data_IF_046690948120
#
_entry.id   IF_046690948120
#
_cell.length_a   1.000
_cell.length_b   1.000
_cell.length_c   1.000
_cell.angle_alpha   90.00
_cell.angle_beta   90.00
_cell.angle_gamma   90.00
#
_symmetry.space_group_name_H-M   'P 1'
#
loop_
_entity.id
_entity.type
_entity.pdbx_description
1 polymer ?
#
# COMPACT_ATOMS: atom_id res chain seq x y z
N UNK A 1 0.09 -19.88 -19.42
CA UNK A 1 -1.30 -20.33 -17.50
C UNK A 1 -0.05 -20.08 -16.82
N UNK A 2 -0.40 -19.45 -16.45
CA UNK A 2 0.07 -19.17 -14.70
C UNK A 2 -0.24 -20.73 -13.38
N UNK A 3 0.33 -21.35 -13.58
CA UNK A 3 0.10 -22.55 -12.09
C UNK A 3 0.06 -21.92 -11.14
N UNK A 4 -0.84 -22.28 -10.18
CA UNK A 4 -0.55 -22.32 -8.95
C UNK A 4 0.74 -23.07 -8.23
N UNK A 5 1.59 -22.49 -7.30
CA UNK A 5 2.61 -23.09 -6.73
C UNK A 5 2.19 -23.64 -5.32
N UNK A 6 1.30 -23.30 -4.67
CA UNK A 6 0.96 -23.90 -3.44
C UNK A 6 -0.99 -23.94 -3.75
N UNK A 7 -1.58 -25.34 -2.75
CA UNK A 7 -2.98 -24.80 -2.54
C UNK A 7 -3.22 -24.26 -2.22
N UNK A 8 -4.64 -23.51 -2.62
CA UNK A 8 -5.19 -22.61 -1.85
C UNK A 8 -5.32 -22.34 -0.26
N UNK A 9 -4.95 -21.60 -0.16
CA UNK A 9 -5.02 -21.17 1.80
C UNK A 9 -3.94 -22.06 2.42
N UNK A 10 -3.19 -22.71 1.53
CA UNK A 10 -2.04 -23.65 2.04
C UNK A 10 -0.74 -22.29 2.53
N UNK A 11 -0.56 -21.45 1.79
CA UNK A 11 0.38 -20.78 2.38
C UNK A 11 0.18 -18.97 2.12
N UNK A 12 0.55 -17.87 2.60
CA UNK A 12 0.59 -16.52 2.29
C UNK A 12 2.07 -16.30 1.84
N UNK A 13 1.75 -15.90 0.41
CA UNK A 13 3.41 -15.29 0.11
C UNK A 13 2.94 -14.18 -0.95
N UNK A 14 3.49 -12.85 -0.95
CA UNK A 14 3.03 -11.90 -1.61
C UNK A 14 3.83 -11.82 -3.49
N UNK A 15 2.28 -12.06 -4.05
CA UNK A 15 2.79 -11.77 -5.06
C UNK A 15 2.35 -10.46 -6.12
N UNK A 16 3.03 -9.33 -6.30
CA UNK A 16 2.74 -7.81 -6.55
C UNK A 16 1.80 -8.03 -7.85
N UNK A 17 2.23 -8.94 -8.46
CA UNK A 17 1.73 -8.41 -10.23
C UNK A 17 0.53 -9.52 -9.95
N UNK A 18 0.38 -11.02 -9.95
CA UNK A 18 -0.83 -11.58 -10.62
C UNK A 18 -2.63 -11.19 -9.67
N UNK A 19 -2.35 -11.30 -8.51
CA UNK A 19 -3.33 -10.73 -7.65
C UNK A 19 -3.85 -9.46 -8.39
N UNK A 20 -3.43 -8.59 -8.24
CA UNK A 20 -3.94 -6.96 -8.89
C UNK A 20 -4.10 -7.05 -9.94
N UNK A 21 -3.69 -7.84 -11.18
CA UNK A 21 -3.96 -7.88 -12.53
C UNK A 21 -5.61 -8.20 -12.20
N UNK A 22 -5.29 -10.11 -11.72
CA UNK A 22 -6.77 -10.19 -11.53
C UNK A 22 -8.07 -9.79 -11.44
N UNK A 23 -7.41 -9.01 -10.05
CA UNK A 23 -8.54 -7.87 -9.86
C UNK A 23 -9.24 -7.15 -10.43
N UNK A 24 -8.16 -6.73 -10.79
CA UNK A 24 -8.30 -5.39 -11.75
C UNK A 24 -9.45 -5.51 -13.47
N UNK A 25 -8.96 -7.07 -13.35
CA UNK A 25 -9.47 -7.65 -14.99
C UNK A 25 -11.02 -7.78 -14.19
N UNK A 26 -11.23 -8.32 -13.31
CA UNK A 26 -12.67 -9.04 -12.91
C UNK A 26 -13.58 -7.17 -12.71
N UNK A 27 -12.28 -6.55 -12.08
CA UNK A 27 -13.42 -4.88 -12.14
C UNK A 27 -13.93 -4.64 -13.02
N UNK A 28 -12.88 -4.70 -14.07
CA UNK A 28 -13.43 -3.86 -15.91
C UNK A 28 -14.25 -4.76 -16.42
N UNK A 29 -14.40 -6.18 -16.44
CA UNK A 29 -15.32 -6.66 -16.73
C UNK A 29 -16.78 -6.48 -15.69
N UNK A 30 -16.83 -6.33 -14.97
CA UNK A 30 -18.30 -6.08 -14.40
C UNK A 30 -18.51 -4.19 -14.50
N UNK A 31 -17.77 -3.89 -14.93
CA UNK A 31 -17.98 -2.17 -14.72
C UNK A 31 -19.14 -1.92 -16.06
N UNK A 32 -20.14 -1.55 -15.65
CA UNK A 32 -21.58 -1.55 -16.75
C UNK A 32 -20.87 -0.40 -17.72
N UNK A 33 -20.31 0.58 -17.44
CA UNK A 33 -19.83 1.83 -18.16
C UNK A 33 -18.77 1.58 -19.13
N UNK A 34 -17.92 0.73 -18.79
CA UNK A 34 -16.91 -0.34 -19.32
C UNK A 34 -16.01 1.01 -19.41
N UNK A 35 -15.76 1.42 -18.40
CA UNK A 35 -14.20 2.39 -18.25
C UNK A 35 -13.14 1.82 -17.87
N UNK A 36 -12.33 2.77 -18.50
CA UNK A 36 -10.69 2.33 -18.15
C UNK A 36 -10.87 2.40 -16.35
N UNK A 37 -9.54 1.57 -15.71
CA UNK A 37 -8.93 1.33 -14.77
C UNK A 37 -8.57 2.71 -13.77
N UNK A 38 -7.80 3.73 -14.83
CA UNK A 38 -7.68 4.47 -14.21
C UNK A 38 -8.38 5.32 -13.97
N UNK A 39 -9.75 5.57 -14.58
CA UNK A 39 -11.13 6.45 -15.35
C UNK A 39 -11.45 6.04 -13.91
N UNK A 40 -12.17 4.59 -13.58
CA UNK A 40 -12.77 4.39 -12.34
C UNK A 40 -11.82 4.96 -11.29
N UNK A 41 -10.60 4.92 -11.00
CA UNK A 41 -10.20 5.07 -9.76
C UNK A 41 -10.25 6.90 -9.37
N UNK A 42 -9.98 7.42 -11.10
CA UNK A 42 -10.08 8.50 -10.97
C UNK A 42 -11.36 9.44 -10.41
N UNK A 43 -12.90 8.91 -10.56
CA UNK A 43 -14.19 9.03 -10.74
C UNK A 43 -15.14 8.72 -9.38
N UNK A 44 -14.09 7.32 -9.15
CA UNK A 44 -14.77 6.59 -7.85
C UNK A 44 -14.42 6.84 -6.55
N UNK A 45 -13.08 7.73 -6.71
CA UNK A 45 -11.99 7.55 -5.48
C UNK A 45 -11.40 9.10 -5.39
N UNK A 46 -10.36 9.45 -6.57
CA UNK A 46 -9.76 10.78 -6.45
C UNK A 46 -10.73 11.95 -6.80
N UNK A 47 -11.43 12.20 -7.71
CA UNK A 47 -12.79 13.45 -7.68
C UNK A 47 -13.25 13.19 -6.61
N UNK A 48 -13.91 12.35 -6.22
CA UNK A 48 -14.75 12.11 -4.90
C UNK A 48 -14.08 12.62 -3.19
N UNK A 49 -12.67 12.51 -3.38
CA UNK A 49 -12.52 12.70 -2.38
C UNK A 49 -11.00 13.89 -2.19
N UNK A 50 -11.40 14.49 -3.73
CA UNK A 50 -10.51 16.14 -4.12
C UNK A 50 -8.95 15.47 -3.78
N UNK A 51 -9.01 14.39 -4.33
CA UNK A 51 -6.83 14.33 -3.98
C UNK A 51 -6.83 14.36 -5.79
N UNK A 52 -6.29 15.72 -5.64
CA UNK A 52 -6.00 16.80 -7.05
C UNK A 52 -4.70 16.39 -7.59
N UNK A 53 -4.15 16.36 -6.53
CA UNK A 53 -2.62 16.02 -7.48
C UNK A 53 -2.02 14.18 -7.37
N UNK A 54 -3.01 13.54 -7.03
CA UNK A 54 -2.87 12.15 -7.23
C UNK A 54 -3.49 11.79 -8.96
N UNK A 55 -2.83 11.03 -9.16
CA UNK A 55 -3.58 10.44 -10.49
C UNK A 55 -2.74 8.47 -10.82
N UNK A 56 -3.44 7.83 -11.45
CA UNK A 56 -2.86 6.66 -11.69
C UNK A 56 -1.84 6.82 -13.05
N UNK A 57 -0.62 6.66 -13.13
CA UNK A 57 0.42 7.27 -13.99
C UNK A 57 0.97 8.85 -14.14
N UNK A 58 1.74 9.11 -14.87
CA UNK A 58 1.93 11.00 -14.22
C UNK A 58 0.87 11.80 -15.21
N UNK A 59 0.40 12.03 -14.73
CA UNK A 59 -0.46 13.01 -15.88
C UNK A 59 0.10 14.48 -15.83
N UNK A 60 -0.10 14.68 -17.01
CA UNK A 60 0.62 15.74 -17.81
C UNK A 60 0.83 17.12 -17.11
N UNK A 61 0.07 17.52 -16.55
CA UNK A 61 -0.12 18.98 -15.78
C UNK A 61 1.56 18.39 -14.28
N UNK A 62 0.73 17.64 -13.77
CA UNK A 62 1.93 17.25 -12.55
C UNK A 62 3.90 16.85 -13.16
N UNK A 63 3.40 16.42 -14.01
CA UNK A 63 5.05 16.18 -14.25
C UNK A 63 6.11 16.92 -14.03
N UNK A 64 5.97 18.17 -14.15
CA UNK A 64 7.06 19.21 -13.60
C UNK A 64 7.71 19.05 -12.18
N UNK A 65 6.19 18.60 -11.29
CA UNK A 65 6.88 18.73 -9.50
C UNK A 65 6.80 17.08 -9.57
N UNK A 66 7.18 16.36 -10.54
CA UNK A 66 7.04 14.45 -10.24
C UNK A 66 8.86 15.05 -9.21
N UNK A 67 8.81 14.19 -8.18
CA UNK A 67 10.03 13.85 -7.14
C UNK A 67 10.72 12.86 -8.11
N UNK A 68 11.66 12.62 -8.58
CA UNK A 68 12.43 11.65 -9.17
C UNK A 68 12.90 10.77 -7.93
N UNK A 69 12.51 9.03 -7.50
CA UNK A 69 12.90 8.45 -6.83
C UNK A 69 14.43 8.37 -6.91
N UNK A 70 15.04 8.09 -5.66
CA UNK A 70 16.68 8.09 -5.19
C UNK A 70 16.83 6.42 -5.70
N UNK A 71 17.12 5.67 -6.53
CA UNK A 71 17.58 3.98 -6.52
C UNK A 71 19.06 3.89 -6.11
N UNK A 72 19.93 4.33 -5.71
CA UNK A 72 21.29 4.34 -5.16
C UNK A 72 21.04 3.80 -3.84
N UNK A 73 19.99 3.29 -3.29
CA UNK A 73 19.93 2.79 -2.04
C UNK A 73 19.93 1.08 -2.54
N UNK A 74 20.40 0.48 -1.38
CA UNK A 74 20.58 -0.83 -1.13
C UNK A 74 19.05 -1.57 -1.95
N UNK A 75 18.66 -1.53 -2.92
CA UNK A 75 17.16 -2.25 -3.78
C UNK A 75 17.56 -3.08 -4.92
N UNK A 76 17.96 -4.29 -4.80
CA UNK A 76 18.01 -5.24 -6.33
C UNK A 76 17.15 -4.93 -7.76
N UNK A 77 15.92 -4.23 -7.36
CA UNK A 77 14.96 -4.16 -8.52
C UNK A 77 15.46 -3.03 -9.45
N UNK A 78 16.01 -2.12 -8.66
CA UNK A 78 15.82 -0.80 -9.25
C UNK A 78 17.21 -0.65 -10.30
N UNK A 79 17.78 -1.38 -10.04
CA UNK A 79 19.46 -1.39 -11.09
C UNK A 79 19.70 -1.77 -12.72
N UNK A 80 18.80 -2.98 -12.57
CA UNK A 80 18.36 -3.13 -13.73
C UNK A 80 17.28 -3.24 -15.18
N UNK A 81 16.11 -2.17 -13.95
CA UNK A 81 14.73 -2.13 -14.66
C UNK A 81 15.18 -0.45 -15.25
N UNK A 82 16.06 0.31 -15.02
CA UNK A 82 16.59 1.81 -15.78
C UNK A 82 16.64 1.64 -17.19
N UNK A 83 17.14 0.22 -17.75
CA UNK A 83 17.07 0.47 -19.07
C UNK A 83 16.32 -0.70 -20.36
N UNK A 84 15.03 -1.36 -18.72
CA UNK A 84 14.19 -2.28 -19.58
C UNK A 84 13.06 -1.39 -19.73
N UNK A 85 12.61 -1.39 -21.55
CA UNK A 85 11.51 -0.79 -21.64
C UNK A 85 9.60 -1.33 -20.72
N UNK A 86 9.64 -0.07 -20.35
CA UNK A 86 7.77 -0.43 -19.53
C UNK A 86 8.64 -0.83 -18.04
N UNK A 87 9.67 -0.55 -17.67
CA UNK A 87 10.24 -0.45 -15.95
C UNK A 87 10.16 0.91 -15.24
N UNK A 88 10.79 1.66 -15.97
CA UNK A 88 10.44 3.14 -15.83
C UNK A 88 9.49 4.17 -16.38
N UNK A 89 9.39 3.49 -17.96
CA UNK A 89 8.71 4.35 -19.21
C UNK A 89 7.08 3.78 -18.25
N UNK A 90 6.64 2.85 -17.57
CA UNK A 90 5.43 2.13 -17.43
C UNK A 90 5.00 3.22 -16.35
N UNK A 91 6.13 3.77 -15.34
CA UNK A 91 5.84 4.90 -14.18
C UNK A 91 5.30 5.90 -14.60
N UNK A 92 6.29 6.35 -15.23
CA UNK A 92 6.30 8.12 -16.17
C UNK A 92 5.76 8.46 -17.17
N UNK A 93 4.53 7.25 -17.92
CA UNK A 93 3.88 7.24 -18.95
C UNK A 93 2.23 7.32 -18.25
N UNK A 94 1.65 8.87 -18.88
CA UNK A 94 0.57 9.24 -17.93
C UNK A 94 -0.63 8.00 -18.67
N UNK A 95 -0.22 7.20 -19.72
CA UNK A 95 -1.58 6.17 -20.20
C UNK A 95 -1.53 5.45 -19.41
N UNK A 96 -0.25 5.01 -18.22
CA UNK A 96 0.25 4.26 -17.87
C UNK A 96 -1.00 3.15 -16.84
N UNK A 97 -1.88 2.40 -16.76
CA UNK A 97 -2.64 1.74 -15.56
C UNK A 97 -2.42 0.67 -15.18
N UNK A 98 -1.54 0.49 -14.14
CA UNK A 98 -1.06 -0.52 -13.67
C UNK A 98 -1.28 -0.86 -12.25
N UNK A 99 -2.01 -1.82 -12.00
CA UNK A 99 -3.26 -1.50 -10.71
C UNK A 99 -2.26 -2.22 -9.48
N UNK A 100 -0.74 -2.83 -9.61
CA UNK A 100 -0.04 -2.85 -8.87
C UNK A 100 0.55 -1.92 -8.13
N UNK A 101 0.96 -0.82 -8.81
CA UNK A 101 1.89 0.27 -8.59
C UNK A 101 1.94 1.70 -9.66
N UNK A 102 2.63 2.38 -9.60
CA UNK A 102 2.26 3.77 -10.49
C UNK A 102 1.68 5.12 -10.01
N UNK A 103 1.02 5.16 -8.82
CA UNK A 103 0.04 6.19 -8.40
C UNK A 103 1.21 7.18 -8.06
N UNK A 104 1.20 8.36 -8.36
CA UNK A 104 2.08 9.27 -8.17
C UNK A 104 0.87 10.22 -6.96
N UNK A 105 1.24 10.69 -5.98
CA UNK A 105 0.27 11.77 -4.66
C UNK A 105 1.71 12.00 -4.71
N UNK A 106 0.47 13.19 -3.41
CA UNK A 106 1.31 14.28 -2.45
C UNK A 106 0.77 13.40 -0.48
N UNK A 107 1.32 14.01 -0.10
CA UNK A 107 1.12 14.42 1.49
C UNK A 107 -0.39 14.58 1.92
N UNK A 108 -0.84 15.95 1.08
CA UNK A 108 -1.66 16.46 1.62
C UNK A 108 -3.36 15.25 0.76
N UNK A 109 -2.74 14.69 -0.14
CA UNK A 109 -3.88 13.94 -1.06
C UNK A 109 -3.61 12.53 -0.17
N UNK A 110 -2.66 11.85 0.05
CA UNK A 110 -2.65 10.91 0.41
C UNK A 110 -3.24 10.94 1.95
N UNK A 111 -2.92 11.94 2.51
CA UNK A 111 -3.91 11.85 4.02
C UNK A 111 -5.38 12.00 4.14
N UNK A 112 -5.97 12.34 2.97
CA UNK A 112 -7.48 12.60 2.73
C UNK A 112 -7.78 11.05 2.40
N UNK A 113 -6.94 10.18 1.53
CA UNK A 113 -6.84 8.93 1.60
C UNK A 113 -7.22 7.96 2.33
N UNK A 114 -5.78 8.00 3.61
CA UNK A 114 -6.16 7.45 4.91
C UNK A 114 -7.37 7.84 5.61
N UNK A 115 -7.65 9.26 6.23
CA UNK A 115 -8.34 10.22 7.09
C UNK A 115 -9.86 9.12 6.29
N UNK A 116 -9.97 9.57 5.31
CA UNK A 116 -11.52 8.73 4.58
C UNK A 116 -11.56 7.26 5.41
N UNK A 117 -10.36 6.54 5.61
CA UNK A 117 -10.75 4.97 6.43
C UNK A 117 -10.55 5.50 7.74
N UNK A 118 -9.79 6.01 8.29
CA UNK A 118 -10.40 6.62 10.02
C UNK A 118 -11.82 6.68 10.10
N UNK A 119 -12.29 7.80 8.82
CA UNK A 119 -13.73 7.90 9.43
C UNK A 119 -14.71 7.00 8.95
N UNK A 120 -14.34 5.72 8.43
CA UNK A 120 -15.17 4.76 8.59
C UNK A 120 -15.64 4.52 7.00
N UNK A 121 -15.13 4.86 6.14
CA UNK A 121 -15.18 5.06 4.71
C UNK A 121 -15.65 6.02 4.17
N UNK A 122 -15.59 7.12 4.59
CA UNK A 122 -16.60 8.61 4.27
C UNK A 122 -15.45 9.98 4.90
N UNK A 123 -15.24 11.04 3.63
CA UNK A 123 -15.01 12.35 4.07
C UNK A 123 -15.43 13.25 3.23
N UNK A 124 -15.98 14.26 4.06
CA UNK A 124 -16.30 15.54 3.42
C UNK A 124 -18.00 15.77 2.61
N UNK A 125 -18.47 14.50 3.35
CA UNK A 125 -19.81 13.91 2.92
C UNK A 125 -19.95 12.97 1.43
N UNK A 126 -18.71 12.61 0.33
CA UNK A 126 -17.91 11.60 0.17
C UNK A 126 -18.11 10.62 1.04
N UNK A 127 -18.95 9.15 0.08
CA UNK A 127 -18.47 8.09 1.36
C UNK A 127 -18.17 6.83 -0.08
N UNK A 128 -16.62 6.70 0.23
CA UNK A 128 -16.21 5.56 -0.66
C UNK A 128 -15.90 4.33 -0.92
N UNK A 129 -16.22 3.93 1.38
CA UNK A 129 -16.58 2.48 0.86
C UNK A 129 -17.84 2.46 2.24
N UNK A 130 -18.62 1.64 2.35
CA UNK A 130 -19.32 1.26 3.16
C UNK A 130 -18.93 0.60 4.77
N UNK A 131 -19.41 1.00 5.83
CA UNK A 131 -18.88 0.56 7.37
C UNK A 131 -18.65 -0.81 7.41
N UNK A 132 -19.63 -1.90 7.00
CA UNK A 132 -19.58 -3.05 7.14
C UNK A 132 -18.43 -3.41 5.89
N UNK A 133 -18.04 -3.01 4.60
CA UNK A 133 -17.02 -3.23 4.09
C UNK A 133 -15.49 -2.68 4.67
N UNK A 134 -15.78 -1.58 4.78
CA UNK A 134 -14.56 -1.47 5.53
C UNK A 134 -14.06 -2.48 6.82
N UNK A 135 -15.09 -2.35 7.53
CA UNK A 135 -14.96 -4.14 8.51
C UNK A 135 -14.74 -5.24 7.96
N UNK A 136 -15.22 -5.78 6.95
CA UNK A 136 -14.80 -6.85 6.56
C UNK A 136 -13.35 -6.63 5.91
N UNK A 137 -12.90 -6.01 5.23
CA UNK A 137 -11.20 -5.73 4.96
C UNK A 137 -10.55 -5.56 5.87
N UNK A 138 -10.90 -5.42 7.01
CA UNK A 138 -10.20 -5.27 8.50
C UNK A 138 -9.81 -6.64 8.99
N UNK A 139 -10.61 -7.55 8.68
CA UNK A 139 -10.76 -8.79 9.05
C UNK A 139 -9.20 -9.55 8.92
N UNK A 140 -8.47 -10.60 9.63
CA UNK A 140 -7.66 -10.57 9.23
C UNK A 140 -7.84 -11.91 8.71
N UNK A 141 -7.47 -12.20 7.23
CA UNK A 141 -7.93 -13.07 6.25
C UNK A 141 -6.52 -14.52 6.82
N UNK A 142 -5.38 -14.13 7.38
CA UNK A 142 -4.31 -15.09 7.62
C UNK A 142 -4.11 -15.61 8.49
N UNK A 143 -4.76 -15.46 9.38
CA UNK A 143 -4.50 -15.50 10.85
C UNK A 143 -2.86 -15.61 11.05
N UNK A 144 -2.27 -16.49 11.72
CA UNK A 144 -0.69 -16.31 12.60
C UNK A 144 0.00 -16.79 11.47
N UNK A 145 -0.31 -17.27 9.84
CA UNK A 145 0.14 -17.63 8.81
C UNK A 145 1.38 -16.89 8.41
N UNK A 146 2.70 -16.77 8.35
CA UNK A 146 4.09 -15.90 8.09
C UNK A 146 3.35 -15.40 6.75
N UNK A 147 3.78 -14.14 6.37
CA UNK A 147 4.02 -14.19 4.82
C UNK A 147 5.16 -14.63 4.39
N UNK A 148 5.91 -15.80 3.64
CA UNK A 148 7.28 -17.00 3.58
C UNK A 148 8.18 -15.71 2.83
N UNK A 149 7.50 -14.44 2.03
CA UNK A 149 8.59 -14.16 1.51
C UNK A 149 9.62 -12.92 2.37
N UNK A 150 8.29 -12.36 2.98
CA UNK A 150 9.24 -11.42 4.39
C UNK A 150 9.67 -12.27 5.49
N UNK A 151 9.31 -13.69 5.55
CA UNK A 151 9.52 -14.55 6.57
C UNK A 151 10.65 -15.01 6.42
N UNK A 152 11.67 -15.47 4.89
CA UNK A 152 12.27 -15.90 4.09
C UNK A 152 13.40 -14.76 4.85
N UNK A 153 12.87 -13.74 4.54
CA UNK A 153 14.21 -11.97 4.58
C UNK A 153 14.58 -12.04 5.93
N UNK A 154 13.18 -11.81 6.84
CA UNK A 154 13.23 -11.79 8.24
C UNK A 154 14.46 -12.90 8.97
N UNK A 155 14.34 -14.15 8.59
CA UNK A 155 15.17 -15.17 9.00
C UNK A 155 17.13 -14.68 8.65
N UNK A 156 17.46 -14.12 7.59
CA UNK A 156 18.46 -13.66 6.97
C UNK A 156 18.90 -12.33 8.23
N UNK A 157 18.08 -12.19 9.09
CA UNK A 157 18.60 -10.89 9.92
C UNK A 157 18.43 -11.93 11.06
N UNK A 158 18.42 -12.58 11.44
CA UNK A 158 17.99 -13.84 12.78
C UNK A 158 16.64 -13.03 13.21
N UNK A 159 15.70 -13.06 12.82
CA UNK A 159 14.19 -12.82 12.98
C UNK A 159 13.38 -14.00 13.06
N UNK A 160 12.58 -14.31 13.87
CA UNK A 160 11.66 -15.37 14.14
C UNK A 160 10.70 -14.54 12.74
N UNK A 161 9.79 -15.57 12.09
CA UNK A 161 8.89 -15.51 11.36
C UNK A 161 7.77 -15.15 11.96
N UNK A 162 6.89 -13.74 11.20
CA UNK A 162 5.96 -13.06 12.25
C UNK A 162 4.55 -13.37 11.25
N UNK A 163 3.52 -13.44 12.11
CA UNK A 163 2.27 -13.53 11.13
C UNK A 163 2.11 -12.13 10.07
N UNK A 164 1.23 -12.51 8.65
CA UNK A 164 1.45 -12.14 7.76
C UNK A 164 0.06 -10.74 8.01
N UNK A 165 -0.35 -11.15 8.96
CA UNK A 165 -1.73 -9.89 9.66
C UNK A 165 -2.35 -9.06 8.03
N UNK A 166 -3.00 -9.93 7.22
CA UNK A 166 -3.79 -9.28 6.03
C UNK A 166 -4.63 -9.25 6.06
N UNK A 167 -5.48 -8.06 6.19
CA UNK A 167 -6.92 -8.16 5.49
C UNK A 167 -7.42 -7.71 4.14
N UNK A 168 -7.97 -7.37 3.50
CA UNK A 168 -8.13 -7.10 2.17
C UNK A 168 -8.14 -5.88 1.77
N UNK A 169 -6.44 -6.07 0.97
CA UNK A 169 -5.63 -5.03 0.67
C UNK A 169 -5.20 -3.90 1.69
N UNK A 170 -5.08 -4.61 3.01
CA UNK A 170 -4.57 -3.75 4.21
C UNK A 170 -3.54 -4.68 4.90
N UNK A 171 -2.47 -4.08 5.15
CA UNK A 171 -1.82 -4.49 6.30
C UNK A 171 -2.32 -4.25 7.57
N UNK A 172 -2.58 -5.21 8.77
CA UNK A 172 -2.66 -5.06 10.05
C UNK A 172 -2.56 -5.45 11.17
N UNK A 173 -1.78 -4.32 12.27
CA UNK A 173 -1.02 -4.53 13.56
C UNK A 173 -1.17 -5.56 14.05
N UNK A 174 -2.42 -6.16 14.82
CA UNK A 174 -2.62 -7.17 15.64
C UNK A 174 -1.72 -7.12 17.18
N UNK A 175 -2.10 -8.34 17.53
CA UNK A 175 -1.98 -8.37 18.94
C UNK A 175 -0.29 -8.38 19.57
N UNK A 176 -0.05 -9.09 18.41
CA UNK A 176 1.85 -9.53 18.81
C UNK A 176 2.65 -8.24 18.88
N UNK A 177 3.71 -8.31 19.87
CA UNK A 177 5.07 -7.72 19.83
C UNK A 177 5.65 -7.95 18.58
N UNK A 178 5.70 -7.48 17.57
CA UNK A 178 6.56 -7.90 16.55
C UNK A 178 7.93 -6.61 15.82
N UNK A 179 8.26 -6.64 14.87
CA UNK A 179 8.72 -5.93 13.97
C UNK A 179 7.75 -5.61 13.11
N UNK A 180 7.05 -4.66 13.51
CA UNK A 180 5.89 -4.24 12.15
C UNK A 180 6.21 -2.98 11.83
N UNK A 181 5.58 -2.54 10.79
CA UNK A 181 5.72 -1.24 9.60
C UNK A 181 4.83 -0.25 10.56
N UNK A 182 3.94 -0.06 10.93
CA UNK A 182 2.99 0.72 12.15
C UNK A 182 4.26 0.89 13.47
N UNK A 183 4.74 0.87 13.80
CA UNK A 183 5.42 0.79 15.21
C UNK A 183 4.92 -0.37 16.42
N UNK A 184 5.65 -0.53 17.61
CA UNK A 184 5.40 -1.57 18.86
C UNK A 184 4.59 -1.06 19.12
N UNK A 185 4.42 0.37 19.37
CA UNK A 185 3.42 0.93 19.90
C UNK A 185 2.37 1.25 19.60
N UNK A 186 2.04 1.08 18.21
CA UNK A 186 0.65 1.14 17.67
C UNK A 186 -0.44 -0.13 18.25
N UNK A 187 -1.39 0.92 18.25
CA UNK A 187 -3.55 0.12 18.78
C UNK A 187 -2.63 -1.45 17.92
N UNK A 188 -3.49 -2.37 18.64
CA UNK A 188 -3.80 -3.83 17.72
C UNK A 188 -4.84 -3.34 16.46
N UNK A 189 -5.96 -2.72 16.38
CA UNK A 189 -6.81 -2.22 15.35
C UNK A 189 -6.16 -1.17 14.31
N UNK A 190 -4.78 -1.14 14.78
CA UNK A 190 -3.87 -0.27 13.79
C UNK A 190 -4.14 -0.93 12.49
N UNK A 191 -4.11 -0.03 11.20
CA UNK A 191 -4.30 -0.81 10.06
C UNK A 191 -3.68 0.28 8.92
N UNK A 192 -3.42 -0.52 7.75
CA UNK A 192 -3.04 0.77 6.53
C UNK A 192 -2.29 -0.33 5.36
N UNK A 193 -1.34 0.56 4.60
CA UNK A 193 -0.24 -0.21 3.80
C UNK A 193 0.87 0.43 3.69
N UNK A 194 1.49 -0.18 2.63
CA UNK A 194 3.04 0.84 2.27
C UNK A 194 3.50 0.00 1.20
N UNK A 195 4.45 0.85 0.49
CA UNK A 195 4.97 1.25 -1.14
C UNK A 195 6.05 0.85 -1.15
N UNK A 196 6.68 0.07 -2.03
CA UNK A 196 8.15 -0.06 -2.42
C UNK A 196 8.63 1.19 -2.42
N UNK A 197 8.27 2.02 -2.85
CA UNK A 197 9.07 3.32 -2.82
C UNK A 197 9.36 4.35 -1.65
N UNK A 198 8.98 3.34 -0.50
CA UNK A 198 9.22 4.07 0.69
C UNK A 198 8.23 4.71 1.35
N UNK A 199 6.87 4.88 0.88
CA UNK A 199 6.15 5.07 1.28
C UNK A 199 5.11 4.20 2.04
N UNK A 200 4.48 5.15 3.33
CA UNK A 200 3.74 4.33 4.62
C UNK A 200 2.16 5.71 4.39
N UNK A 201 0.69 4.86 4.64
CA UNK A 201 0.08 4.88 5.74
C UNK A 201 -0.56 4.57 6.52
N UNK A 202 -0.88 4.81 7.64
CA UNK A 202 -2.20 3.76 8.33
C UNK A 202 -2.84 5.28 9.03
N UNK A 203 -3.89 4.34 10.11
CA UNK A 203 -5.00 4.88 10.68
C UNK A 203 -4.70 4.22 12.11
N UNK A 204 -4.74 4.69 13.33
CA UNK A 204 -4.99 4.48 14.57
C UNK A 204 -5.93 4.95 15.29
N UNK A 205 -7.59 3.46 14.56
CA UNK A 205 -8.94 4.30 15.54
C UNK A 205 -8.36 4.36 16.89
N UNK A 206 -8.05 3.70 17.84
CA UNK A 206 -7.92 3.76 19.34
C UNK A 206 -7.68 5.17 19.88
N UNK A 207 -6.41 6.02 18.86
CA UNK A 207 -5.91 7.10 19.33
C UNK A 207 -6.56 8.05 18.48
N UNK A 208 -7.57 7.86 17.02
CA UNK A 208 -8.18 8.52 16.26
C UNK A 208 -6.96 9.29 15.46
N UNK A 209 -6.15 8.80 15.49
CA UNK A 209 -5.31 8.97 14.50
C UNK A 209 -4.65 9.02 12.52
N UNK A 210 -4.31 9.73 12.52
CA UNK A 210 -3.93 9.21 10.79
C UNK A 210 -2.52 10.02 10.48
N UNK A 211 -1.46 8.98 10.08
CA UNK A 211 -0.36 9.43 9.55
C UNK A 211 -0.19 8.43 8.22
N UNK A 212 1.17 9.71 7.73
CA UNK A 212 1.02 9.28 5.92
C UNK A 212 2.45 10.02 6.11
N UNK A 213 3.31 9.00 5.17
CA UNK A 213 4.86 9.26 4.85
C UNK A 213 5.13 9.06 3.68
N UNK A 214 5.84 10.29 2.82
CA UNK A 214 6.28 9.55 1.59
C UNK A 214 7.60 10.21 1.27
N UNK A 215 8.13 9.13 0.90
CA UNK A 215 9.67 9.26 0.66
C UNK A 215 10.16 9.25 -0.88
N UNK A 216 11.00 9.56 -1.21
CA UNK A 216 11.67 9.31 -3.15
C UNK A 216 12.76 8.32 -3.09
N UNK A 217 12.45 7.11 -2.74
CA UNK A 217 13.81 6.62 -2.37
C UNK A 217 13.48 4.85 -2.18
N UNK A 218 14.65 3.87 -3.00
CA UNK A 218 14.22 2.94 -2.26
C UNK A 218 15.55 2.27 -1.62
N UNK A 219 14.03 1.19 0.08
CA UNK A 219 15.30 0.70 0.62
C UNK A 219 15.42 -0.33 0.32
N UNK A 220 15.90 -1.20 0.91
CA UNK A 220 15.79 -2.73 1.59
C UNK A 220 14.68 -2.83 2.27
N UNK A 221 13.99 -4.19 1.77
CA UNK A 221 12.71 -4.65 2.66
C UNK A 221 12.95 -4.12 3.79
N UNK A 222 13.78 -5.24 4.40
CA UNK A 222 14.03 -4.92 6.31
C UNK A 222 14.43 -3.74 7.07
N UNK A 223 15.58 -3.00 6.45
CA UNK A 223 15.76 -1.55 6.50
C UNK A 223 14.34 -0.87 6.25
N UNK A 224 14.18 -0.72 5.10
CA UNK A 224 12.67 0.21 5.08
C UNK A 224 11.35 -0.45 6.35
N UNK A 225 11.42 -1.37 6.67
CA UNK A 225 10.68 -2.14 7.90
C UNK A 225 10.96 -1.06 9.40
N UNK A 226 12.36 -1.34 9.34
CA UNK A 226 12.97 -0.41 10.52
C UNK A 226 12.64 0.69 10.92
N UNK A 227 12.85 1.10 9.47
CA UNK A 227 12.66 2.96 9.36
C UNK A 227 11.22 3.37 9.71
N UNK A 228 10.14 2.29 9.29
CA UNK A 228 8.55 2.56 9.13
C UNK A 228 8.67 2.32 10.47
N UNK A 229 8.98 1.17 11.39
CA UNK A 229 8.89 0.99 12.73
C UNK A 229 9.24 2.21 13.99
N UNK A 230 10.85 2.61 13.31
CA UNK A 230 10.89 3.41 14.19
C UNK A 230 10.06 5.04 13.95
N UNK A 231 9.79 5.41 12.71
CA UNK A 231 8.89 6.43 12.62
C UNK A 231 7.47 6.76 13.12
N UNK A 232 6.91 4.96 13.22
CA UNK A 232 5.87 4.75 13.67
C UNK A 232 6.05 4.84 15.31
N UNK A 233 6.75 4.69 16.30
CA UNK A 233 7.11 4.70 17.17
C UNK A 233 7.31 6.14 18.37
N UNK A 234 7.92 7.07 17.44
CA UNK A 234 8.30 8.38 17.47
C UNK A 234 6.84 9.18 17.37
N UNK A 235 5.88 9.03 16.16
CA UNK A 235 4.47 9.28 16.17
C UNK A 235 3.68 9.04 17.26
N UNK A 236 3.48 7.56 17.86
CA UNK A 236 3.03 6.87 18.81
C UNK A 236 3.03 7.71 20.47
N UNK A 237 4.52 7.74 20.26
CA UNK A 237 5.33 8.44 21.78
C UNK A 237 4.79 9.59 21.93
N UNK A 238 4.23 10.65 20.49
CA UNK A 238 4.32 12.10 20.90
C UNK A 238 2.91 12.24 21.09
N UNK A 239 1.57 11.72 20.87
CA UNK A 239 0.23 11.10 21.05
C UNK A 239 0.06 10.96 22.88
N UNK A 240 -0.46 12.02 23.33
CA UNK A 240 -1.04 12.29 25.02
C UNK A 240 -2.31 11.45 24.53
#
# INVERSE_FOLDING_TARGET
RVKPVDAPCEKVSYSPLVNHVLMAAALLRTDPKQRRYRQRVQEEILDPLRMRDTAVGVRADLRARKVVPDFRGNYPIGHKSRNTPGANGAFEDETAEMPWVGVVSTTPDMFRFAEMFRRGGTLEGARILAPATLELARRNWTAERPNELYAQRGRERGWDPEPAYIGLGLSLRGEKIIHHIFGTLASPGTFGNYGAGTTLWWVDPARDLTFVFLSAGLLESNANTERFQRLGDIVHAAVL
#
